data_IF_192167986332
#
_entry.id   IF_192167986332
#
_cell.length_a   1.000
_cell.length_b   1.000
_cell.length_c   1.000
_cell.angle_alpha   90.00
_cell.angle_beta   90.00
_cell.angle_gamma   90.00
#
_symmetry.space_group_name_H-M   'P 1'
#
loop_
_entity.id
_entity.type
_entity.pdbx_description
1 polymer ?
#
# COMPACT_ATOMS: atom_id res chain seq x y z
N UNK A 1 10.82 -29.80 -3.71
CA UNK A 1 10.02 -29.03 -4.91
C UNK A 1 9.36 -28.13 -4.55
N UNK A 2 9.34 -26.76 -4.38
CA UNK A 2 8.51 -25.94 -4.52
C UNK A 2 8.36 -24.95 -5.37
N UNK A 3 6.73 -25.04 -5.67
CA UNK A 3 5.80 -25.08 -7.04
C UNK A 3 5.84 -23.81 -7.44
N UNK A 4 5.83 -24.05 -9.14
CA UNK A 4 6.25 -22.76 -9.15
C UNK A 4 5.84 -21.51 -9.16
N UNK A 5 6.43 -19.94 -9.08
CA UNK A 5 6.28 -18.94 -8.66
C UNK A 5 5.93 -18.72 -9.98
N UNK A 6 4.64 -18.22 -10.57
CA UNK A 6 4.10 -18.02 -11.77
C UNK A 6 3.67 -16.45 -11.78
N UNK A 7 4.45 -15.61 -12.44
CA UNK A 7 4.60 -14.52 -12.85
C UNK A 7 2.81 -13.35 -13.01
N UNK A 8 2.82 -13.07 -11.94
CA UNK A 8 1.38 -12.62 -11.94
C UNK A 8 0.63 -11.27 -13.11
N UNK A 9 0.60 -12.04 -14.44
CA UNK A 9 0.09 -11.13 -15.60
C UNK A 9 -1.27 -11.03 -15.29
N UNK A 10 -1.74 -10.49 -14.25
CA UNK A 10 -3.58 -10.81 -14.34
C UNK A 10 -4.33 -9.36 -13.10
N UNK A 11 -2.99 -8.24 -12.85
CA UNK A 11 -3.67 -7.43 -11.41
C UNK A 11 -4.24 -6.42 -12.17
N UNK A 12 -4.84 -5.91 -12.12
CA UNK A 12 -6.12 -4.54 -12.38
C UNK A 12 -5.59 -3.34 -11.56
N UNK A 13 -5.56 -2.37 -12.52
CA UNK A 13 -5.02 -1.31 -11.69
C UNK A 13 -5.92 -0.45 -12.29
N UNK A 14 -6.61 -0.26 -11.27
CA UNK A 14 -8.31 1.27 -11.12
C UNK A 14 -7.72 2.52 -11.49
N UNK A 15 -8.40 3.40 -12.07
CA UNK A 15 -7.46 5.17 -12.56
C UNK A 15 -7.58 5.11 -10.64
N UNK A 16 -6.64 6.30 -10.36
CA UNK A 16 -6.66 7.07 -9.17
C UNK A 16 -7.19 8.83 -8.95
N UNK A 17 -8.34 9.01 -8.15
CA UNK A 17 -8.15 10.17 -8.41
C UNK A 17 -7.64 10.91 -6.88
N UNK A 18 -7.30 11.98 -6.90
CA UNK A 18 -6.44 12.51 -6.04
C UNK A 18 -7.83 12.95 -4.51
N UNK A 19 -7.27 12.10 -3.51
CA UNK A 19 -8.07 12.20 -2.43
C UNK A 19 -9.24 11.15 -2.25
N UNK A 20 -9.40 10.29 -3.54
CA UNK A 20 -10.14 8.74 -3.27
C UNK A 20 -9.49 8.06 -2.18
N UNK A 21 -10.55 7.22 -1.81
CA UNK A 21 -9.75 6.01 -0.79
C UNK A 21 -9.08 5.23 -1.48
N UNK A 22 -8.37 4.17 -0.71
CA UNK A 22 -7.66 3.37 -1.29
C UNK A 22 -8.43 1.77 -1.52
N UNK A 23 -8.74 1.53 -2.50
CA UNK A 23 -9.42 0.35 -3.07
C UNK A 23 -8.31 -0.69 -2.82
N UNK A 24 -8.49 -2.18 -2.12
CA UNK A 24 -7.40 -2.83 -2.51
C UNK A 24 -8.70 -4.71 -2.11
N UNK A 25 -8.60 -5.38 -3.60
CA UNK A 25 -9.31 -6.27 -4.14
C UNK A 25 -8.54 -7.57 -4.17
N UNK A 26 -9.17 -8.73 -3.40
CA UNK A 26 -8.23 -9.90 -3.97
C UNK A 26 -9.06 -11.11 -4.35
N UNK A 27 -8.92 -11.56 -5.73
CA UNK A 27 -9.86 -12.57 -6.14
C UNK A 27 -8.89 -13.56 -6.26
N UNK A 28 -8.90 -14.71 -5.49
CA UNK A 28 -7.59 -15.59 -5.55
C UNK A 28 -6.37 -15.37 -5.66
N UNK A 29 -5.36 -15.55 -6.55
CA UNK A 29 -4.32 -14.77 -6.84
C UNK A 29 -4.39 -13.52 -8.05
N UNK A 30 -6.10 -12.70 -8.37
CA UNK A 30 -5.47 -11.89 -9.14
C UNK A 30 -5.64 -11.08 -7.58
N UNK A 31 -4.99 -9.56 -7.86
CA UNK A 31 -5.20 -8.39 -7.44
C UNK A 31 -6.06 -7.30 -7.96
N UNK A 32 -6.67 -6.47 -7.46
CA UNK A 32 -7.43 -5.09 -8.17
C UNK A 32 -6.71 -3.76 -6.86
N UNK A 33 -6.40 -2.78 -7.70
CA UNK A 33 -6.08 -1.50 -7.07
C UNK A 33 -6.01 -0.36 -7.64
N UNK A 34 -6.56 0.22 -6.75
CA UNK A 34 -6.12 1.98 -7.47
C UNK A 34 -5.08 2.72 -6.85
N UNK A 35 -4.14 2.03 -6.52
CA UNK A 35 -2.85 2.52 -6.60
C UNK A 35 -1.86 2.56 -7.35
N UNK A 36 -1.31 3.40 -8.10
CA UNK A 36 -0.85 3.82 -9.31
C UNK A 36 0.83 3.13 -8.70
N UNK A 37 1.65 2.04 -9.29
CA UNK A 37 2.74 1.76 -9.53
C UNK A 37 4.13 2.92 -9.90
N UNK A 38 4.36 3.82 -9.06
CA UNK A 38 5.00 4.53 -9.60
C UNK A 38 6.68 4.43 -9.44
N UNK A 39 6.64 3.29 -7.62
CA UNK A 39 7.77 3.25 -7.71
C UNK A 39 8.10 1.55 -7.23
N UNK A 40 8.77 0.85 -8.21
CA UNK A 40 9.09 -0.32 -7.78
C UNK A 40 10.54 -0.70 -7.49
N UNK A 41 10.57 -0.89 -6.38
CA UNK A 41 11.98 -1.42 -5.67
C UNK A 41 12.25 -2.79 -4.58
N UNK A 42 11.54 -3.38 -4.21
CA UNK A 42 11.35 -4.40 -3.28
C UNK A 42 10.38 -5.34 -3.80
N UNK A 43 9.39 -5.83 -4.73
CA UNK A 43 8.96 -6.91 -5.51
C UNK A 43 8.93 -6.66 -7.29
N UNK A 44 9.72 -7.12 -7.66
CA UNK A 44 9.56 -7.10 -9.37
C UNK A 44 7.94 -8.13 -9.45
N UNK A 45 7.24 -8.94 -8.24
CA UNK A 45 5.77 -9.76 -8.75
C UNK A 45 4.80 -9.10 -8.43
N UNK A 46 4.95 -7.37 -8.24
CA UNK A 46 3.84 -6.52 -8.03
C UNK A 46 3.52 -6.64 -6.31
N UNK A 47 2.24 -5.62 -5.93
CA UNK A 47 2.11 -5.58 -4.91
C UNK A 47 1.22 -6.86 -4.05
N UNK A 48 1.04 -7.01 -2.43
CA UNK A 48 1.01 -7.53 -1.85
C UNK A 48 0.39 -7.05 -0.41
N UNK A 49 -0.50 -8.16 0.42
CA UNK A 49 -0.81 -7.36 1.59
C UNK A 49 -1.20 -8.32 2.53
N UNK A 50 -1.53 -8.37 3.60
CA UNK A 50 -1.45 -8.98 4.92
C UNK A 50 -0.41 -9.64 5.76
N UNK A 51 1.03 -9.43 5.08
CA UNK A 51 1.67 -9.44 6.05
C UNK A 51 3.12 -8.66 5.98
N UNK A 52 4.37 -8.89 6.78
CA UNK A 52 5.29 -8.10 6.98
C UNK A 52 6.50 -8.06 5.64
N UNK A 53 6.08 -8.29 4.39
CA UNK A 53 6.92 -8.51 3.59
C UNK A 53 7.04 -7.27 2.65
N UNK A 54 8.17 -7.41 1.29
CA UNK A 54 8.25 -6.75 0.52
C UNK A 54 7.32 -6.20 -0.43
N UNK A 55 6.51 -6.99 -0.59
CA UNK A 55 5.15 -6.35 -1.78
C UNK A 55 4.32 -5.85 -0.89
N UNK A 56 3.79 -5.93 0.43
CA UNK A 56 3.12 -4.75 1.60
C UNK A 56 3.81 -3.54 1.57
N UNK A 57 5.25 -3.40 1.48
CA UNK A 57 6.26 -2.17 1.79
C UNK A 57 6.29 -1.54 0.70
N UNK A 58 6.17 -2.17 -0.25
CA UNK A 58 5.93 -1.21 -1.83
C UNK A 58 4.62 -0.95 -2.30
N UNK A 59 3.80 -1.68 -1.93
CA UNK A 59 2.49 -1.00 -1.55
C UNK A 59 1.67 -0.08 -0.60
N UNK A 60 2.81 -0.23 0.42
CA UNK A 60 2.51 0.93 1.28
C UNK A 60 3.24 2.69 1.07
N UNK A 61 4.20 2.16 0.43
CA UNK A 61 4.81 3.08 -0.56
C UNK A 61 4.12 3.83 -1.04
N UNK A 62 3.99 3.05 -2.32
CA UNK A 62 3.01 3.79 -3.46
C UNK A 62 2.00 4.33 -3.34
N UNK A 63 1.23 3.73 -1.92
CA UNK A 63 0.26 4.24 -1.42
C UNK A 63 0.29 5.90 -0.78
N UNK A 64 1.70 5.96 0.22
CA UNK A 64 1.88 7.27 0.98
C UNK A 64 2.36 8.23 -0.27
N UNK A 65 2.92 8.47 -1.65
CA UNK A 65 2.95 8.63 -2.83
C UNK A 65 1.98 9.46 -3.66
N UNK A 66 0.71 9.21 -3.00
CA UNK A 66 -0.66 9.70 -3.45
C UNK A 66 -1.17 11.12 -2.63
N UNK A 67 -0.83 10.93 -1.30
CA UNK A 67 -0.63 12.02 -0.41
C UNK A 67 0.21 12.90 -0.34
N UNK A 68 1.62 12.41 -0.18
CA UNK A 68 2.52 13.32 -0.07
C UNK A 68 3.67 12.83 -1.27
N UNK A 69 4.97 13.68 -0.80
CA UNK A 69 6.27 13.83 -1.44
C UNK A 69 6.84 12.76 -0.95
N UNK A 70 7.94 12.27 -1.96
CA UNK A 70 8.67 10.82 -1.25
C UNK A 70 9.20 11.39 0.05
N UNK A 71 9.76 12.83 0.00
CA UNK A 71 10.81 13.17 1.57
C UNK A 71 9.91 12.48 2.52
N UNK A 72 9.18 12.88 2.31
CA UNK A 72 7.32 12.48 3.78
C UNK A 72 7.38 11.18 3.60
N UNK A 73 7.08 10.47 2.55
CA UNK A 73 6.84 9.07 1.99
C UNK A 73 7.58 8.16 2.90
N UNK A 74 8.69 8.16 2.47
CA UNK A 74 10.17 7.28 2.07
C UNK A 74 10.65 7.03 3.72
N UNK A 75 10.88 7.61 4.62
CA UNK A 75 10.82 7.54 6.13
C UNK A 75 10.06 6.82 6.83
N UNK A 76 8.58 7.04 6.10
CA UNK A 76 6.99 6.52 6.87
C UNK A 76 6.38 5.24 6.43
N UNK A 77 6.62 4.79 5.04
CA UNK A 77 5.99 3.92 4.86
C UNK A 77 5.85 2.33 5.26
N UNK A 78 7.48 2.40 6.42
CA UNK A 78 7.21 1.09 7.26
C UNK A 78 6.34 1.15 7.90
N UNK A 79 6.50 1.94 9.05
CA UNK A 79 5.50 2.45 9.73
C UNK A 79 4.11 1.93 9.28
N UNK A 80 3.44 3.05 8.33
CA UNK A 80 2.27 2.83 7.39
C UNK A 80 2.14 1.39 7.04
N UNK A 81 3.47 0.74 6.39
CA UNK A 81 2.95 -0.97 6.12
C UNK A 81 2.62 -2.01 7.29
N UNK A 82 3.09 -1.01 8.54
CA UNK A 82 2.30 -2.19 9.81
C UNK A 82 0.88 -2.21 9.88
N UNK A 83 0.43 -0.68 10.23
CA UNK A 83 -0.65 -0.32 11.09
C UNK A 83 -1.83 -0.71 9.62
N UNK A 84 -1.49 -0.03 8.49
CA UNK A 84 -2.72 -0.25 7.52
C UNK A 84 -2.20 -1.29 6.68
N UNK A 85 -1.26 -2.32 5.98
CA UNK A 85 -1.08 -3.32 4.90
C UNK A 85 -0.90 -4.48 5.63
N UNK A 86 0.01 -5.35 6.64
CA UNK A 86 0.46 -5.95 7.14
C UNK A 86 -0.28 -6.72 7.88
N UNK A 87 -1.52 -6.65 8.12
CA UNK A 87 -2.67 -7.37 8.59
C UNK A 87 -3.89 -7.06 7.95
N UNK A 88 -3.75 -6.82 6.54
CA UNK A 88 -5.62 -6.76 5.52
C UNK A 88 -5.67 -8.34 5.72
N UNK A 89 -7.16 -8.64 5.08
CA UNK A 89 -7.38 -10.12 4.98
C UNK A 89 -6.46 -10.37 3.73
N UNK A 90 -5.86 -11.72 3.91
CA UNK A 90 -4.89 -12.60 2.69
C UNK A 90 -6.51 -13.55 1.68
N UNK A 91 -7.67 -13.40 2.13
CA UNK A 91 -8.97 -13.75 1.58
C UNK A 91 -9.34 -12.88 0.45
N UNK A 92 -10.35 -13.57 0.02
CA UNK A 92 -10.77 -12.88 -1.17
C UNK A 92 -11.95 -11.86 -0.68
N UNK A 93 -12.29 -10.64 -1.04
CA UNK A 93 -13.16 -9.50 -0.42
C UNK A 93 -12.59 -7.95 -1.01
N UNK A 94 -13.01 -7.11 -0.41
CA UNK A 94 -12.66 -5.92 -0.51
C UNK A 94 -12.30 -5.34 0.56
N UNK A 95 -10.63 -4.55 0.80
CA UNK A 95 -10.34 -3.44 1.59
C UNK A 95 -10.38 -2.33 1.36
N UNK A 96 -11.01 -0.88 2.33
CA UNK A 96 -10.75 -0.08 1.67
C UNK A 96 -10.01 0.53 3.02
N UNK A 97 -9.07 1.85 2.31
CA UNK A 97 -8.97 2.43 3.38
C UNK A 97 -9.07 3.54 3.55
N UNK A 98 -9.04 4.24 4.26
CA UNK A 98 -9.93 6.02 4.01
C UNK A 98 -9.29 7.03 3.51
N UNK A 99 -9.21 7.85 2.90
CA UNK A 99 -8.49 8.94 2.49
C UNK A 99 -7.92 10.00 3.55
N UNK A 100 -9.11 10.04 4.42
CA UNK A 100 -8.98 10.76 4.97
C UNK A 100 -8.15 10.73 6.41
N UNK A 101 -8.06 9.01 6.59
CA UNK A 101 -7.57 8.47 7.60
C UNK A 101 -6.00 8.21 7.36
N UNK A 102 -5.43 8.50 6.39
CA UNK A 102 -4.14 8.44 5.74
C UNK A 102 -3.90 9.91 5.89
N UNK A 103 -4.47 10.68 5.50
CA UNK A 103 -4.07 12.21 5.96
C UNK A 103 -3.77 12.79 7.39
N UNK A 104 -4.99 12.11 8.40
CA UNK A 104 -4.84 12.31 9.79
C UNK A 104 -3.43 11.42 10.24
N UNK A 105 -2.89 10.09 9.74
CA UNK A 105 -2.29 9.43 9.96
C UNK A 105 -0.71 10.40 9.77
N UNK A 106 -0.49 10.79 8.55
CA UNK A 106 0.50 11.94 8.12
C UNK A 106 0.59 13.28 8.72
N UNK A 107 -0.23 13.80 9.24
CA UNK A 107 -0.67 15.29 9.74
C UNK A 107 0.50 14.22 11.20
N UNK A 108 -0.72 13.62 12.29
CA UNK A 108 0.25 13.24 13.29
C UNK A 108 2.00 12.96 13.21
N UNK A 109 2.63 12.85 12.33
CA UNK A 109 4.10 12.18 12.08
C UNK A 109 4.70 13.55 11.41
N UNK A 110 3.70 14.46 10.75
CA UNK A 110 4.51 15.62 10.17
C UNK A 110 4.39 16.74 11.53
N UNK A 111 3.95 16.66 12.47
CA UNK A 111 3.51 17.66 13.35
C UNK A 111 5.35 18.10 14.17
N UNK A 112 6.08 19.03 14.27
CA UNK A 112 7.04 19.18 15.30
C UNK A 112 6.76 18.87 16.66
N UNK A 113 7.54 18.12 17.04
CA UNK A 113 7.32 17.60 18.29
C UNK A 113 7.26 19.07 19.51
N UNK A 114 6.36 19.14 19.67
CA UNK A 114 6.34 20.31 20.44
C UNK A 114 7.20 20.20 21.52
N UNK A 115 8.08 21.39 21.66
CA UNK A 115 9.46 21.89 22.19
C UNK A 115 9.14 21.61 23.71
N UNK A 116 8.94 20.77 24.13
CA UNK A 116 8.25 20.70 25.63
C UNK A 116 9.93 21.00 26.62
#
# INVERSE_FOLDING_TARGET
MLAGYKHRNHDVYLPYRTGDDIILKREGDRLTVNVPRVFTRHSPDGYEWGYAGSGPAELALNILLLFADYATANPLYQDFKQEFIADLPRTNGTSTISATLIQAWLAMRDSPAEVA
#
